data_IF_950225992250
#
_entry.id   IF_950225992250
#
_cell.length_a   1.000
_cell.length_b   1.000
_cell.length_c   1.000
_cell.angle_alpha   90.00
_cell.angle_beta   90.00
_cell.angle_gamma   90.00
#
_symmetry.space_group_name_H-M   'P 1'
#
loop_
_entity.id
_entity.type
_entity.pdbx_description
1 polymer ?
#
# COMPACT_ATOMS: atom_id res chain seq x y z
N UNK A 1 3.47 7.86 23.15
CA UNK A 1 5.22 7.51 23.15
C UNK A 1 5.40 7.14 24.58
N UNK A 2 6.35 5.77 24.73
CA UNK A 2 6.89 5.66 26.45
C UNK A 2 7.59 5.97 26.76
N UNK A 3 7.72 6.47 28.09
CA UNK A 3 9.38 6.63 29.13
C UNK A 3 10.21 6.00 28.63
N UNK A 4 11.25 6.08 29.53
CA UNK A 4 12.75 5.44 29.34
C UNK A 4 12.06 3.74 29.53
N UNK A 5 12.49 3.06 28.78
CA UNK A 5 12.27 1.46 28.47
C UNK A 5 10.94 1.13 28.75
N UNK A 6 10.11 1.48 28.61
CA UNK A 6 8.70 1.21 28.56
C UNK A 6 7.87 1.54 26.99
N UNK A 7 6.81 0.86 26.82
CA UNK A 7 6.40 0.13 26.03
C UNK A 7 5.52 1.99 25.72
N UNK A 8 5.11 2.33 24.19
CA UNK A 8 4.53 3.22 23.29
C UNK A 8 3.06 3.28 23.81
N UNK A 9 2.47 1.55 24.01
CA UNK A 9 1.32 1.36 24.61
C UNK A 9 1.55 -0.05 25.29
N UNK A 10 1.01 -0.01 26.53
CA UNK A 10 1.28 -1.33 27.22
C UNK A 10 2.13 -0.99 28.22
N UNK A 11 3.41 -1.95 28.85
CA UNK A 11 4.05 -2.48 30.07
C UNK A 11 4.93 -0.72 30.47
N UNK A 12 5.02 -0.63 31.42
CA UNK A 12 5.88 0.71 31.85
C UNK A 12 7.47 -0.01 32.14
N UNK A 13 8.58 1.12 31.93
CA UNK A 13 9.75 0.63 32.19
C UNK A 13 10.82 0.97 33.54
N UNK A 14 12.26 0.78 33.91
CA UNK A 14 13.16 0.76 34.10
C UNK A 14 13.36 0.01 35.32
N UNK A 15 12.40 0.03 35.88
CA UNK A 15 12.69 -0.26 37.46
C UNK A 15 11.61 -1.49 37.87
N UNK A 16 10.81 -1.78 36.80
CA UNK A 16 9.70 -2.77 37.23
C UNK A 16 9.26 -3.60 35.04
N UNK A 17 9.55 -4.66 35.41
CA UNK A 17 9.38 -5.73 34.13
C UNK A 17 7.74 -5.45 34.13
N UNK A 18 7.68 -4.28 33.26
CA UNK A 18 6.08 -3.86 33.28
C UNK A 18 5.97 -4.82 32.28
N UNK A 19 4.65 -5.75 32.17
CA UNK A 19 3.96 -6.42 31.31
C UNK A 19 3.06 -5.73 30.80
N UNK A 20 3.20 -6.25 29.18
CA UNK A 20 2.04 -5.41 28.04
C UNK A 20 1.09 -6.02 29.07
N UNK A 21 -0.10 -5.28 28.58
CA UNK A 21 -1.91 -4.97 28.66
C UNK A 21 -2.62 -6.01 27.09
N UNK A 22 -3.20 -6.23 27.21
CA UNK A 22 -4.34 -6.81 26.51
C UNK A 22 -4.53 -5.19 25.48
N UNK A 23 -4.53 -4.91 24.04
CA UNK A 23 -4.75 -3.57 23.54
C UNK A 23 -5.71 -4.24 22.62
N UNK A 24 -6.81 -2.83 22.53
CA UNK A 24 -7.87 -3.45 21.37
C UNK A 24 -7.62 -1.28 20.85
N UNK A 25 -7.51 -1.41 19.53
CA UNK A 25 -7.85 -0.25 19.03
C UNK A 25 -8.98 -0.66 17.67
N UNK A 26 -10.25 -0.31 17.78
CA UNK A 26 -11.05 -0.32 16.98
C UNK A 26 -11.55 1.55 15.93
N UNK A 27 -10.60 2.16 15.93
CA UNK A 27 -10.52 3.73 15.09
C UNK A 27 -9.68 4.34 15.19
N UNK A 28 -9.53 5.72 14.87
CA UNK A 28 -8.75 7.15 14.86
C UNK A 28 -7.42 6.23 14.52
N UNK A 29 -6.85 7.74 14.66
CA UNK A 29 -5.14 8.03 14.25
C UNK A 29 -4.37 7.36 15.78
N UNK A 30 -3.22 6.68 15.40
CA UNK A 30 -2.78 5.94 16.88
C UNK A 30 -1.39 5.80 16.70
N UNK A 31 -0.52 6.49 17.40
CA UNK A 31 0.76 6.42 17.27
C UNK A 31 1.86 5.95 18.25
N UNK A 32 2.25 5.28 18.65
CA UNK A 32 2.28 4.30 19.72
C UNK A 32 4.70 3.97 19.19
N UNK A 33 5.07 4.46 20.33
CA UNK A 33 6.65 4.56 20.30
C UNK A 33 7.32 3.91 21.71
N UNK A 34 7.93 3.15 21.60
CA UNK A 34 8.63 2.66 22.45
C UNK A 34 9.76 2.96 22.58
N UNK A 35 10.67 2.67 23.62
CA UNK A 35 11.56 3.61 23.95
C UNK A 35 12.76 2.57 25.11
N UNK A 36 14.11 2.90 24.95
CA UNK A 36 14.63 1.96 25.81
C UNK A 36 14.98 0.53 25.36
N UNK A 37 14.51 0.57 24.22
CA UNK A 37 14.68 -1.36 23.75
C UNK A 37 13.33 -1.82 24.40
N UNK A 38 12.44 -1.50 24.43
CA UNK A 38 10.51 -1.45 24.69
C UNK A 38 9.69 -1.54 23.10
N UNK A 39 8.99 -2.40 23.22
CA UNK A 39 8.06 -2.49 22.49
C UNK A 39 7.21 -1.46 21.96
N UNK A 40 6.75 -1.58 21.15
CA UNK A 40 5.52 0.15 20.18
C UNK A 40 4.43 -0.15 21.40
N UNK A 41 4.14 -1.84 21.04
CA UNK A 41 3.02 -2.15 21.54
C UNK A 41 3.36 -3.15 22.31
N UNK A 42 2.99 -2.90 23.95
CA UNK A 42 3.50 -4.65 24.66
C UNK A 42 4.21 -4.61 25.84
N UNK A 43 5.29 -4.99 26.18
CA UNK A 43 5.92 -4.92 27.78
C UNK A 43 6.72 -3.98 27.67
N UNK A 44 7.38 -3.01 28.49
CA UNK A 44 8.55 -2.36 28.88
C UNK A 44 9.51 -3.76 28.62
N UNK A 45 10.35 -2.51 28.60
CA UNK A 45 11.95 -3.25 28.41
C UNK A 45 12.50 -4.11 29.72
N UNK A 46 13.09 -5.35 29.51
CA UNK A 46 12.98 -6.38 30.26
C UNK A 46 11.51 -7.16 30.84
N UNK A 47 10.48 -7.09 30.52
CA UNK A 47 9.58 -7.80 30.20
C UNK A 47 9.19 -8.58 29.22
N UNK A 48 8.55 -10.13 29.03
CA UNK A 48 8.39 -10.73 27.88
C UNK A 48 6.96 -10.58 27.88
N UNK A 49 5.81 -10.89 28.95
CA UNK A 49 4.77 -11.03 29.10
C UNK A 49 3.63 -9.85 28.54
N UNK A 50 2.79 -10.37 27.67
CA UNK A 50 1.88 -8.82 27.09
C UNK A 50 0.71 -9.73 27.02
N UNK A 51 -0.47 -8.95 27.05
CA UNK A 51 -1.44 -9.74 26.52
C UNK A 51 -1.87 -9.27 24.82
N UNK A 52 -3.32 -9.96 24.29
CA UNK A 52 -3.37 -9.67 23.13
C UNK A 52 -3.93 -8.15 22.15
N UNK A 53 -3.28 -8.22 21.31
CA UNK A 53 -3.28 -6.99 20.43
C UNK A 53 -4.94 -7.16 19.32
N UNK A 54 -5.70 -6.66 19.52
CA UNK A 54 -7.12 -6.96 18.44
C UNK A 54 -7.11 -5.50 17.97
N UNK A 55 -6.92 -5.40 16.44
CA UNK A 55 -7.27 -3.96 15.74
C UNK A 55 -8.07 -4.74 14.37
N UNK A 56 -9.15 -3.74 14.91
CA UNK A 56 -10.50 -3.96 14.38
C UNK A 56 -10.73 -2.28 12.77
N UNK A 57 -9.70 -1.35 13.16
CA UNK A 57 -10.02 -0.24 12.97
C UNK A 57 -8.73 0.63 13.48
N UNK A 58 -8.80 1.83 12.37
CA UNK A 58 -7.73 3.42 12.69
C UNK A 58 -6.59 2.53 11.85
N UNK A 59 -5.57 4.29 12.04
CA UNK A 59 -4.73 4.06 11.44
C UNK A 59 -3.60 4.12 12.55
N UNK A 60 -2.81 2.91 12.12
CA UNK A 60 -1.77 2.48 13.76
C UNK A 60 -0.07 2.49 13.64
N UNK A 61 0.37 3.62 13.66
CA UNK A 61 1.79 3.66 13.27
C UNK A 61 2.71 3.35 14.49
N UNK A 62 3.51 2.29 14.23
CA UNK A 62 4.41 1.72 15.24
C UNK A 62 5.44 2.79 14.73
N UNK A 63 6.61 3.01 15.61
CA UNK A 63 7.90 3.59 15.66
C UNK A 63 8.70 3.02 15.18
N UNK A 64 8.74 1.76 15.38
CA UNK A 64 10.19 0.61 15.72
C UNK A 64 9.82 -0.26 14.93
N UNK A 65 8.21 -0.64 14.26
CA UNK A 65 7.72 -1.82 13.59
C UNK A 65 7.43 -2.97 14.98
N UNK A 66 7.96 -2.28 16.24
CA UNK A 66 7.96 -3.53 17.41
C UNK A 66 6.13 -3.41 18.10
N UNK A 67 5.58 -5.09 18.11
CA UNK A 67 4.58 -5.40 18.82
C UNK A 67 5.17 -6.91 19.41
N UNK A 68 4.47 -7.04 20.81
CA UNK A 68 4.69 -7.94 21.58
C UNK A 68 3.41 -8.82 21.16
N UNK A 69 3.08 -9.89 20.92
CA UNK A 69 2.02 -11.05 20.42
C UNK A 69 1.64 -10.05 19.10
N UNK A 70 1.52 -10.92 18.15
CA UNK A 70 1.05 -11.16 16.57
C UNK A 70 -0.34 -10.30 16.70
N UNK A 71 -0.31 -9.37 16.15
CA UNK A 71 -1.95 -8.49 16.24
C UNK A 71 -3.29 -9.35 15.20
N UNK A 72 -4.16 -9.60 15.54
CA UNK A 72 -5.69 -10.26 14.85
C UNK A 72 -6.34 -8.90 14.88
N UNK A 73 -7.35 -9.05 13.67
CA UNK A 73 -8.75 -8.61 13.96
C UNK A 73 -9.98 -9.39 14.76
N UNK A 74 -9.63 -10.63 15.77
CA UNK A 74 -10.27 -11.19 16.70
C UNK A 74 -10.53 -12.04 16.45
N UNK A 75 -10.27 -12.80 14.54
CA UNK A 75 -10.41 -14.32 14.14
C UNK A 75 -9.28 -14.36 13.11
N UNK A 76 -8.56 -13.45 12.73
CA UNK A 76 -7.42 -13.44 11.29
C UNK A 76 -6.07 -12.95 12.24
N UNK A 77 -4.99 -13.49 11.71
CA UNK A 77 -4.05 -12.49 12.17
C UNK A 77 -3.95 -11.07 11.06
N UNK A 78 -3.81 -9.82 11.44
CA UNK A 78 -3.30 -8.89 10.35
C UNK A 78 -1.65 -8.45 10.37
N UNK A 79 -1.71 -7.87 9.52
CA UNK A 79 -0.56 -6.50 8.71
C UNK A 79 -0.84 -5.63 8.24
N UNK A 80 0.54 -4.38 8.55
CA UNK A 80 0.51 -3.17 8.05
C UNK A 80 0.42 -3.16 6.27
N UNK A 81 -0.47 -2.50 6.25
CA UNK A 81 -1.02 -1.95 5.10
C UNK A 81 -0.54 -0.29 4.42
N UNK A 82 0.52 -0.05 4.26
CA UNK A 82 0.66 1.14 4.50
C UNK A 82 0.17 2.43 3.12
N UNK A 83 -0.61 3.61 3.16
CA UNK A 83 -1.46 3.99 1.76
C UNK A 83 -0.11 5.36 2.13
N UNK A 84 1.07 5.67 1.41
CA UNK A 84 1.79 6.74 1.26
C UNK A 84 1.26 7.71 0.17
N UNK A 85 1.75 8.74 0.64
CA UNK A 85 1.40 10.44 -0.82
C UNK A 85 0.46 11.13 -0.19
N UNK A 86 -0.10 11.33 1.27
CA UNK A 86 -1.17 12.06 1.09
C UNK A 86 -0.34 13.54 1.89
N UNK A 87 -0.89 14.10 1.86
CA UNK A 87 -0.47 15.82 2.81
C UNK A 87 -0.85 15.20 4.30
N UNK A 88 0.81 15.56 5.29
CA UNK A 88 0.39 15.25 6.48
C UNK A 88 -0.60 15.89 7.38
N UNK A 89 -1.46 15.02 8.13
CA UNK A 89 -2.41 15.39 8.54
C UNK A 89 -4.33 15.48 7.42
N UNK A 90 -3.77 14.88 6.28
CA UNK A 90 -4.93 14.50 5.62
C UNK A 90 -5.84 13.47 6.16
N UNK A 91 -7.23 13.96 5.98
CA UNK A 91 -8.42 13.04 6.45
C UNK A 91 -8.92 12.26 5.26
N UNK A 92 -8.23 11.45 4.25
CA UNK A 92 -8.56 10.69 3.02
C UNK A 92 -10.13 9.94 3.28
N UNK A 93 -10.91 10.35 2.37
CA UNK A 93 -11.87 8.98 2.89
C UNK A 93 -11.46 8.18 1.94
N UNK A 94 -12.00 6.61 2.89
CA UNK A 94 -11.39 5.44 2.31
C UNK A 94 -12.38 4.22 2.46
N UNK A 95 -12.73 3.97 1.07
CA UNK A 95 -13.82 2.74 0.81
C UNK A 95 -12.89 1.40 0.55
N UNK A 96 -13.64 0.26 0.42
CA UNK A 96 -12.88 -1.03 0.22
C UNK A 96 -12.60 -1.82 1.30
N UNK A 97 -12.86 -1.02 2.51
CA UNK A 97 -12.27 -1.68 3.93
C UNK A 97 -13.69 -2.66 3.72
N UNK A 98 -12.44 -3.91 5.11
CA UNK A 98 -13.26 -4.83 5.21
C UNK A 98 -14.82 -4.63 6.51
N UNK A 99 -15.84 -5.04 6.40
CA UNK A 99 -17.27 -4.90 6.95
C UNK A 99 -16.78 -4.58 8.59
N UNK A 100 -17.20 -3.61 9.23
CA UNK A 100 -16.88 -2.81 10.91
C UNK A 100 -15.25 -2.13 10.78
N UNK A 101 -14.49 -1.95 9.74
CA UNK A 101 -13.56 -1.41 9.81
C UNK A 101 -13.11 -0.43 10.09
N UNK A 102 -13.12 0.22 11.68
CA UNK A 102 -13.71 1.55 12.29
C UNK A 102 -12.52 2.57 10.92
N UNK A 103 -13.10 3.80 10.62
CA UNK A 103 -12.80 4.79 10.08
C UNK A 103 -12.85 5.77 10.04
N UNK A 104 -13.25 5.90 11.29
CA UNK A 104 -13.37 7.11 12.34
C UNK A 104 -12.13 7.89 12.43
N UNK A 105 -11.59 9.32 12.42
CA UNK A 105 -10.46 9.76 12.55
C UNK A 105 -9.38 9.43 12.01
N UNK A 106 -9.34 8.67 10.84
CA UNK A 106 -8.41 8.50 10.01
C UNK A 106 -7.35 9.62 9.32
N UNK A 107 -6.50 10.01 9.66
CA UNK A 107 -5.56 11.07 10.05
C UNK A 107 -4.28 10.66 9.22
N UNK A 108 -3.47 11.46 8.11
CA UNK A 108 -2.31 10.85 7.34
C UNK A 108 -1.38 10.93 8.58
N UNK A 109 -0.04 10.63 8.95
CA UNK A 109 0.81 10.84 9.68
C UNK A 109 1.92 11.70 9.26
N UNK A 110 2.86 12.52 10.06
CA UNK A 110 3.52 13.67 9.35
C UNK A 110 4.25 13.25 8.22
N UNK A 111 4.55 11.61 7.94
CA UNK A 111 5.03 11.68 6.62
C UNK A 111 4.04 11.32 5.83
N UNK A 112 2.98 12.11 5.55
CA UNK A 112 1.85 11.63 4.67
C UNK A 112 1.30 10.08 4.26
N UNK A 113 1.53 9.51 5.26
CA UNK A 113 0.87 8.01 5.27
C UNK A 113 -0.07 7.33 6.12
N UNK A 114 -1.24 6.49 5.83
CA UNK A 114 -1.81 5.96 6.81
C UNK A 114 -1.19 4.78 6.72
N UNK A 115 -1.92 3.93 8.08
CA UNK A 115 -1.63 2.52 8.28
C UNK A 115 -2.52 1.59 9.10
N UNK A 116 -2.65 0.95 7.84
CA UNK A 116 -4.18 0.11 8.48
C UNK A 116 -4.16 -1.26 8.60
N UNK A 117 -4.63 -2.15 9.51
CA UNK A 117 -4.10 -3.55 9.54
C UNK A 117 -5.25 -4.17 9.18
N UNK A 118 -4.55 -5.07 8.25
CA UNK A 118 -5.69 -5.71 7.18
C UNK A 118 -5.03 -7.30 7.87
N UNK A 119 -5.87 -8.38 7.57
CA UNK A 119 -5.84 -9.36 7.05
C UNK A 119 -5.49 -10.15 5.87
N UNK A 120 -4.56 -11.63 5.27
CA UNK A 120 -4.39 -11.73 4.56
C UNK A 120 -6.19 -11.50 3.49
N UNK A 121 -5.28 -10.74 2.29
CA UNK A 121 -6.29 -10.88 1.06
C UNK A 121 -6.05 -10.09 -0.23
N UNK A 122 -6.81 -9.94 -1.00
CA UNK A 122 -6.43 -8.88 -2.06
C UNK A 122 -7.81 -7.78 -2.12
N UNK A 123 -7.22 -6.72 -2.07
CA UNK A 123 -7.76 -5.48 -1.23
C UNK A 123 -7.91 -4.64 -2.81
N UNK A 124 -8.80 -3.78 -3.07
CA UNK A 124 -9.37 -2.83 -4.13
C UNK A 124 -9.97 -1.77 -3.01
N UNK A 125 -9.59 -0.57 -3.14
CA UNK A 125 -10.02 0.10 -2.15
C UNK A 125 -9.88 1.85 -2.90
N UNK A 126 -10.66 2.63 -2.75
CA UNK A 126 -11.19 3.73 -3.74
C UNK A 126 -10.73 4.68 -2.65
N UNK A 127 -9.85 5.92 -2.46
CA UNK A 127 -9.53 6.84 -1.95
C UNK A 127 -9.91 7.99 -2.11
N UNK A 128 -10.59 8.92 -1.80
CA UNK A 128 -10.84 10.09 -2.43
C UNK A 128 -11.24 9.79 -3.72
N UNK A 129 -11.77 8.91 -4.59
CA UNK A 129 -12.31 8.47 -5.89
C UNK A 129 -11.03 7.96 -6.76
N UNK A 130 -9.97 7.90 -5.81
CA UNK A 130 -8.53 7.15 -6.72
C UNK A 130 -8.48 5.98 -6.07
N UNK A 131 -8.43 4.56 -7.50
CA UNK A 131 -8.42 3.34 -7.11
C UNK A 131 -6.90 2.61 -6.53
N UNK A 132 -7.38 2.31 -5.67
CA UNK A 132 -5.73 1.11 -4.99
C UNK A 132 -6.04 -0.35 -4.76
N UNK A 133 -5.13 -0.90 -4.77
CA UNK A 133 -4.54 -2.19 -4.67
C UNK A 133 -4.17 -2.26 -3.78
N UNK A 134 -3.83 -3.70 -2.89
CA UNK A 134 -2.97 -4.26 -1.94
C UNK A 134 -3.14 -6.02 -1.71
N UNK A 135 -2.10 -6.10 -2.01
CA UNK A 135 -2.19 -7.90 -1.73
C UNK A 135 -1.31 -8.18 -0.20
N UNK A 136 -2.15 -8.63 0.50
CA UNK A 136 -1.65 -8.96 2.03
C UNK A 136 -1.37 -10.54 2.29
N UNK A 137 -0.21 -10.63 1.81
CA UNK A 137 0.26 -12.18 2.08
C UNK A 137 1.43 -12.47 3.10
N UNK A 138 1.09 -12.81 4.08
CA UNK A 138 1.59 -12.92 5.72
C UNK A 138 2.63 -11.81 5.99
N UNK A 139 2.81 -11.00 5.38
CA UNK A 139 3.74 -9.69 5.54
C UNK A 139 3.45 -8.23 5.04
N UNK A 140 3.61 -7.28 5.95
CA UNK A 140 3.12 -5.90 5.36
C UNK A 140 3.57 -5.67 4.01
N UNK A 141 2.44 -4.85 3.78
CA UNK A 141 2.67 -4.21 2.20
C UNK A 141 2.15 -2.48 1.73
N UNK A 142 2.25 -2.15 1.03
CA UNK A 142 1.90 -0.77 0.67
C UNK A 142 0.98 -0.82 -0.45
N UNK A 143 -0.18 -0.28 -0.03
CA UNK A 143 -1.30 0.19 -1.29
C UNK A 143 -0.75 0.64 -2.08
N UNK A 144 -1.01 0.64 -3.48
CA UNK A 144 -0.85 1.41 -4.85
C UNK A 144 -1.47 1.39 -5.74
N UNK A 145 -1.76 2.62 -6.83
CA UNK A 145 -2.54 3.00 -7.85
C UNK A 145 -1.96 2.27 -8.93
N UNK A 146 -0.72 1.42 -8.97
CA UNK A 146 -0.36 0.29 -10.29
C UNK A 146 -1.51 -1.00 -10.03
N UNK A 147 -2.31 -0.78 -10.86
CA UNK A 147 -3.83 -1.80 -10.26
C UNK A 147 -3.46 -2.27 -12.02
N UNK A 148 -2.81 -2.27 -12.82
CA UNK A 148 -2.56 -3.06 -14.27
C UNK A 148 -0.92 -3.06 -14.55
N UNK A 149 -0.86 -4.54 -15.32
CA UNK A 149 0.02 -4.92 -15.82
C UNK A 149 -0.29 -5.00 -17.40
N UNK A 150 1.21 -5.29 -17.86
CA UNK A 150 1.10 -6.10 -19.23
C UNK A 150 1.52 -7.34 -18.98
N UNK A 151 0.71 -8.00 -19.93
CA UNK A 151 0.59 -9.52 -20.07
C UNK A 151 0.34 -10.40 -21.22
N UNK A 152 0.72 -9.46 -22.24
CA UNK A 152 1.19 -10.07 -23.92
C UNK A 152 1.68 -8.50 -24.69
N UNK A 153 3.17 -8.84 -25.49
CA UNK A 153 2.86 -7.66 -26.24
C UNK A 153 3.27 -9.36 -27.32
N UNK A 154 3.14 -8.09 -28.61
CA UNK A 154 3.43 -8.57 -30.01
C UNK A 154 4.05 -7.39 -30.68
N UNK A 155 4.63 -7.92 -31.43
CA UNK A 155 5.37 -7.11 -33.00
C UNK A 155 5.20 -7.73 -33.92
N UNK A 156 3.79 -7.03 -35.44
CA UNK A 156 3.72 -7.27 -36.18
C UNK A 156 3.38 -6.13 -37.51
N UNK A 157 3.65 -6.17 -38.32
CA UNK A 157 3.47 -5.34 -39.85
C UNK A 157 3.57 -3.94 -39.16
N UNK A 158 4.46 -3.53 -38.56
CA UNK A 158 5.04 -2.44 -37.96
C UNK A 158 4.17 -1.95 -36.90
N UNK A 159 3.81 -2.76 -35.93
CA UNK A 159 2.75 -2.12 -34.57
C UNK A 159 3.04 -3.03 -33.78
N UNK A 160 3.61 -2.24 -32.85
CA UNK A 160 3.65 -2.70 -31.53
C UNK A 160 2.03 -3.30 -30.48
N UNK A 161 1.80 -4.42 -30.16
CA UNK A 161 0.42 -4.52 -29.59
C UNK A 161 0.50 -4.94 -28.35
N UNK A 162 0.23 -4.15 -27.26
CA UNK A 162 0.36 -4.60 -26.00
C UNK A 162 -1.15 -5.36 -25.48
N UNK A 163 -0.85 -6.62 -24.41
CA UNK A 163 -2.32 -6.72 -23.72
C UNK A 163 -2.23 -6.47 -22.49
N UNK A 164 -2.99 -5.84 -21.89
CA UNK A 164 -2.90 -5.29 -20.09
C UNK A 164 -4.04 -6.29 -19.49
N UNK A 165 -3.59 -6.08 -18.17
CA UNK A 165 -4.12 -6.89 -16.95
C UNK A 165 -4.57 -5.82 -15.91
N UNK A 166 -5.95 -5.77 -15.57
CA UNK A 166 -6.22 -5.19 -14.35
C UNK A 166 -6.13 -5.63 -13.43
N UNK A 167 -6.26 -5.39 -12.11
CA UNK A 167 -7.13 -5.95 -10.41
C UNK A 167 -8.49 -5.42 -10.37
N UNK A 168 -8.37 -4.08 -10.68
CA UNK A 168 -9.80 -3.53 -10.57
C UNK A 168 -11.20 -4.37 -11.28
N UNK A 169 -11.90 -4.08 -9.91
CA UNK A 169 -13.15 -4.77 -10.80
C UNK A 169 -13.65 -4.14 -12.04
N UNK A 170 -14.57 -4.73 -12.75
CA UNK A 170 -15.01 -4.21 -14.34
C UNK A 170 -15.79 -3.00 -14.14
N UNK A 171 -16.30 -2.50 -13.70
CA UNK A 171 -16.87 -1.39 -13.54
C UNK A 171 -15.86 -0.04 -13.39
N UNK A 172 -15.15 -0.70 -11.90
CA UNK A 172 -13.74 0.52 -11.64
C UNK A 172 -12.83 0.80 -12.71
N UNK A 173 -12.25 -0.36 -13.51
CA UNK A 173 -11.67 -0.22 -14.09
C UNK A 173 -12.39 0.47 -15.34
N UNK A 174 -13.74 0.17 -16.14
CA UNK A 174 -13.95 0.99 -17.04
C UNK A 174 -14.54 2.52 -16.52
N UNK A 175 -14.78 2.88 -15.35
CA UNK A 175 -14.60 4.04 -15.32
C UNK A 175 -12.95 4.79 -15.15
N UNK A 176 -12.12 3.98 -14.68
CA UNK A 176 -10.72 4.91 -14.55
C UNK A 176 -10.41 4.74 -15.89
N UNK A 177 -10.20 3.89 -16.83
CA UNK A 177 -10.03 4.15 -18.22
C UNK A 177 -10.80 4.56 -18.86
N UNK A 178 -11.87 5.22 -18.82
CA UNK A 178 -12.51 6.03 -19.40
C UNK A 178 -11.53 7.73 -20.03
N UNK A 179 -10.64 7.66 -18.73
CA UNK A 179 -10.53 9.16 -18.11
C UNK A 179 -8.87 9.03 -18.30
N UNK A 180 -8.02 7.51 -18.19
CA UNK A 180 -7.11 7.44 -18.80
C UNK A 180 -5.88 7.64 -19.82
N UNK A 181 -4.99 8.37 -19.74
CA UNK A 181 -4.21 8.42 -20.78
C UNK A 181 -2.66 7.53 -20.81
N UNK A 182 -3.18 6.39 -22.13
CA UNK A 182 -1.74 5.77 -22.12
C UNK A 182 -0.25 6.47 -22.88
N UNK A 183 0.71 6.28 -22.37
CA UNK A 183 1.89 7.02 -22.84
C UNK A 183 2.90 5.60 -23.37
N UNK A 184 2.97 5.10 -24.77
CA UNK A 184 3.94 4.25 -24.90
C UNK A 184 5.32 5.29 -25.15
N UNK A 185 6.44 4.36 -24.27
CA UNK A 185 7.81 4.91 -24.44
C UNK A 185 8.63 3.76 -24.85
N UNK A 186 9.88 4.45 -25.24
CA UNK A 186 10.72 3.45 -25.81
C UNK A 186 12.08 4.08 -25.60
N UNK A 187 13.00 3.12 -25.40
CA UNK A 187 14.35 3.65 -25.22
C UNK A 187 15.07 3.02 -26.33
N UNK A 188 16.48 3.36 -26.48
CA UNK A 188 17.39 2.22 -27.03
C UNK A 188 18.70 1.85 -26.11
N UNK A 189 18.54 2.92 -24.97
CA UNK A 189 19.92 1.97 -24.22
C UNK A 189 19.34 2.54 -22.66
N UNK A 190 19.62 1.66 -21.67
CA UNK A 190 19.00 1.86 -20.28
C UNK A 190 19.48 2.97 -19.22
N UNK A 191 21.18 2.51 -19.92
CA UNK A 191 22.15 3.95 -19.52
C UNK A 191 22.18 4.97 -19.02
N UNK A 192 21.36 5.66 -20.62
CA UNK A 192 20.82 6.83 -20.94
C UNK A 192 19.68 7.68 -20.84
N UNK A 193 18.72 6.96 -19.89
CA UNK A 193 17.52 7.01 -19.02
C UNK A 193 16.38 8.02 -20.22
N UNK A 194 17.14 8.44 -21.52
CA UNK A 194 16.12 8.92 -22.18
C UNK A 194 15.24 8.40 -23.05
N UNK A 195 13.57 8.60 -22.37
CA UNK A 195 12.86 7.46 -23.15
C UNK A 195 11.81 8.63 -23.83
N UNK A 196 11.42 8.27 -25.07
CA UNK A 196 10.85 8.99 -26.19
C UNK A 196 9.56 8.19 -26.48
N UNK A 197 8.33 9.19 -26.20
CA UNK A 197 7.37 9.04 -26.83
C UNK A 197 6.90 8.19 -27.72
N UNK A 198 6.14 7.26 -28.03
CA UNK A 198 5.79 6.87 -29.52
C UNK A 198 4.42 7.65 -29.49
N UNK A 199 4.58 7.95 -31.04
CA UNK A 199 2.99 9.22 -31.10
C UNK A 199 2.09 8.00 -31.92
N UNK A 200 0.99 8.78 -31.47
CA UNK A 200 -0.38 7.41 -31.99
C UNK A 200 -0.90 5.59 -31.58
N UNK A 201 -0.64 6.22 -29.93
CA UNK A 201 -1.10 5.26 -29.11
C UNK A 201 -2.28 4.92 -29.26
N UNK A 202 -3.36 4.13 -29.78
CA UNK A 202 -4.50 3.46 -29.62
C UNK A 202 -4.91 2.53 -28.73
N UNK A 203 -6.04 2.83 -28.02
CA UNK A 203 -6.88 1.78 -27.13
C UNK A 203 -8.17 1.11 -27.46
N UNK A 204 -8.30 0.24 -27.50
CA UNK A 204 -9.51 -0.73 -27.35
C UNK A 204 -9.28 -2.00 -26.23
N UNK A 205 -10.69 -1.33 -25.42
CA UNK A 205 -10.11 -2.75 -24.31
C UNK A 205 -9.49 -2.24 -23.81
N UNK A 206 -8.46 -4.29 -23.45
CA UNK A 206 -7.63 -4.28 -22.79
C UNK A 206 -6.33 -4.64 -23.63
N UNK A 207 -6.32 -3.86 -25.37
CA UNK A 207 -4.81 -3.81 -26.01
C UNK A 207 -5.00 -2.38 -26.29
N UNK A 208 -3.56 -2.21 -26.17
CA UNK A 208 -2.84 -1.00 -26.85
C UNK A 208 -2.04 -1.32 -28.28
N UNK A 209 -2.21 -0.45 -29.07
CA UNK A 209 -1.70 -0.59 -30.57
C UNK A 209 -0.83 0.99 -30.58
N UNK A 210 0.53 0.71 -30.91
CA UNK A 210 1.36 1.72 -30.93
C UNK A 210 2.30 1.75 -32.45
N UNK A 211 2.36 2.82 -33.63
CA UNK A 211 3.19 2.53 -34.98
C UNK A 211 4.67 2.39 -34.28
N UNK A 212 5.28 1.14 -34.77
CA UNK A 212 6.89 0.86 -34.10
C UNK A 212 7.35 0.62 -35.85
N UNK A 213 8.35 1.45 -36.16
CA UNK A 213 9.32 1.12 -37.03
C UNK A 213 10.49 0.28 -37.32
N UNK A 214 10.79 -0.77 -37.83
CA UNK A 214 11.47 -1.76 -37.49
C UNK A 214 12.96 -1.52 -37.95
N UNK A 215 13.23 0.05 -38.37
CA UNK A 215 14.77 0.37 -38.81
C UNK A 215 15.38 0.75 -37.42
N UNK A 216 14.16 0.69 -36.08
CA UNK A 216 15.46 0.48 -34.75
C UNK A 216 15.76 -0.41 -34.04
N UNK A 217 15.90 -1.74 -34.92
CA UNK A 217 15.90 -2.85 -34.54
C UNK A 217 18.04 -2.85 -33.96
N UNK A 218 18.23 -3.43 -32.71
CA UNK A 218 17.06 -3.72 -31.28
C UNK A 218 17.91 -3.67 -30.51
N UNK A 219 17.63 -2.49 -29.78
CA UNK A 219 17.20 -2.15 -28.41
C UNK A 219 16.69 -1.63 -27.52
N UNK A 220 15.63 -1.17 -28.06
CA UNK A 220 13.89 -0.65 -27.14
C UNK A 220 13.82 -1.59 -26.34
N UNK A 221 13.84 -0.43 -25.23
CA UNK A 221 12.72 -1.42 -23.85
C UNK A 221 11.72 -0.36 -23.73
N UNK A 222 10.65 -0.77 -23.99
CA UNK A 222 9.09 -0.12 -23.94
C UNK A 222 8.77 -0.29 -22.42
N UNK A 223 7.69 0.83 -22.19
CA UNK A 223 6.98 1.13 -21.01
C UNK A 223 5.78 1.67 -21.55
N UNK A 224 4.82 1.21 -20.68
CA UNK A 224 3.42 1.84 -20.41
C UNK A 224 3.03 2.13 -19.44
N UNK A 225 2.92 3.96 -19.77
CA UNK A 225 2.42 4.98 -18.42
C UNK A 225 0.86 5.47 -18.36
N UNK A 226 0.27 5.14 -17.42
CA UNK A 226 -1.01 5.71 -18.01
C UNK A 226 -1.03 7.22 -16.27
N UNK A 227 -1.43 8.00 -17.00
CA UNK A 227 -1.61 9.33 -16.58
C UNK A 227 -3.33 9.59 -15.91
#
# INVERSE_FOLDING_TARGET
>A
TGGDGAAGIGGGGYNSAGKGGTVTISGGTVAATGTGGATDIGPGAKASDSGANTFTGGSIRLANDTIALVPSNGTERVWCVTFPGFAPDAAPAIEGLPEGYGTNDLFAGENGTLYLWLPNGEYVFVVNGVPYVATVADASTAATTQHFSITGFTLADDTATFTLASRLPADLFNNWVATAVFEVQFCTNLTEAAWTTLPGTVRDGMTLTVPFTTTNTPRAFLRVLAQ
#
